data_IF_009738796251
#
_entry.id   IF_009738796251
#
_cell.length_a   1.000
_cell.length_b   1.000
_cell.length_c   1.000
_cell.angle_alpha   90.00
_cell.angle_beta   90.00
_cell.angle_gamma   90.00
#
_symmetry.space_group_name_H-M   'P 1'
#
loop_
_entity.id
_entity.type
_entity.pdbx_description
1 polymer ?
#
# COMPACT_ATOMS: atom_id res chain seq x y z
N UNK A 1 -9.46 41.32 24.82
CA UNK A 1 -8.73 40.57 23.69
C UNK A 1 -7.66 39.98 24.18
N UNK A 2 -8.13 38.41 24.47
CA UNK A 2 -7.38 38.14 25.09
C UNK A 2 -7.75 36.55 24.31
N UNK A 3 -5.91 36.07 23.70
CA UNK A 3 -5.78 35.54 23.45
C UNK A 3 -5.61 34.02 23.65
N UNK A 4 -6.84 33.45 24.09
CA UNK A 4 -6.54 32.14 24.71
C UNK A 4 -5.75 31.16 23.83
N UNK A 5 -4.89 31.06 24.56
CA UNK A 5 -3.27 29.71 23.73
C UNK A 5 -4.38 28.63 24.09
N UNK A 6 -4.39 28.24 22.63
CA UNK A 6 -4.97 26.77 22.67
C UNK A 6 -3.28 25.87 23.14
N UNK A 7 -3.51 25.64 23.88
CA UNK A 7 -2.86 24.88 24.42
C UNK A 7 -3.42 23.29 24.92
N UNK A 8 -4.31 22.96 23.49
CA UNK A 8 -4.81 21.47 22.95
C UNK A 8 -3.91 21.08 22.11
N UNK A 9 -2.99 21.91 21.30
CA UNK A 9 -2.13 21.63 19.77
C UNK A 9 -1.16 20.87 20.35
N UNK A 10 -0.51 19.85 21.46
CA UNK A 10 0.40 19.07 20.96
C UNK A 10 -0.18 18.33 20.34
N UNK A 11 0.15 18.03 18.97
CA UNK A 11 -0.26 17.09 18.03
C UNK A 11 0.28 15.88 18.43
N UNK A 12 -0.90 15.20 18.79
CA UNK A 12 -0.91 13.73 19.27
C UNK A 12 -0.45 13.09 18.10
N UNK A 13 0.78 12.73 18.58
CA UNK A 13 1.53 11.55 17.69
C UNK A 13 0.85 10.44 17.70
N UNK A 14 -0.42 10.37 16.85
CA UNK A 14 -1.17 9.42 16.90
C UNK A 14 -0.37 8.43 15.99
N UNK A 15 -0.34 7.01 16.60
CA UNK A 15 0.44 5.56 15.85
C UNK A 15 -0.93 5.12 15.37
N UNK A 16 -1.11 4.99 14.37
CA UNK A 16 -2.01 4.38 13.65
C UNK A 16 -2.17 2.78 14.37
N UNK A 17 -1.51 1.87 14.50
CA UNK A 17 -1.76 0.57 15.50
C UNK A 17 -1.91 0.83 16.57
N UNK A 18 -1.58 1.81 17.38
CA UNK A 18 -1.51 1.97 18.75
C UNK A 18 -3.63 2.05 18.60
N UNK A 19 -3.69 3.56 17.97
CA UNK A 19 -5.11 3.62 17.77
C UNK A 19 -6.08 2.63 16.90
N UNK A 20 -5.77 1.63 16.20
CA UNK A 20 -6.45 0.48 15.86
C UNK A 20 -6.33 0.04 16.80
N UNK A 21 -5.61 -0.50 17.62
CA UNK A 21 -5.43 -1.62 18.55
C UNK A 21 -6.42 -1.01 19.79
N UNK A 22 -6.74 -0.03 20.15
CA UNK A 22 -7.72 0.78 21.13
C UNK A 22 -9.16 0.87 20.26
N UNK A 23 -9.48 1.58 19.37
CA UNK A 23 -10.73 1.46 18.64
C UNK A 23 -11.65 0.17 18.48
N UNK A 24 -10.57 -0.89 17.94
CA UNK A 24 -10.84 -1.55 17.11
C UNK A 24 -10.86 -3.14 18.19
N UNK A 25 -9.75 -3.15 19.52
CA UNK A 25 -9.04 -4.20 19.37
C UNK A 25 -7.89 -4.73 19.19
N UNK A 26 -7.75 -6.14 19.32
CA UNK A 26 -6.67 -7.53 18.86
C UNK A 26 -7.21 -7.55 17.65
N UNK A 27 -8.57 -7.53 17.62
CA UNK A 27 -8.97 -8.27 15.93
C UNK A 27 -8.63 -7.32 14.44
N UNK A 28 -8.71 -6.14 15.48
CA UNK A 28 -8.75 -5.12 13.81
C UNK A 28 -7.23 -4.73 13.91
N UNK A 29 -6.75 -4.70 14.86
CA UNK A 29 -4.89 -4.73 14.38
C UNK A 29 -4.46 -6.36 13.77
N UNK A 30 -4.96 -7.04 13.86
CA UNK A 30 -4.86 -8.58 13.52
C UNK A 30 -5.32 -8.48 12.02
N UNK A 31 -6.39 -7.93 11.59
CA UNK A 31 -6.94 -7.44 10.16
C UNK A 31 -6.09 -6.84 9.54
N UNK A 32 -5.90 -5.63 10.40
CA UNK A 32 -4.51 -4.60 9.18
C UNK A 32 -3.25 -5.16 9.10
N UNK A 33 -2.96 -5.87 9.85
CA UNK A 33 -1.61 -6.10 10.01
C UNK A 33 -1.56 -7.96 9.01
N UNK A 34 -2.59 -8.51 9.02
CA UNK A 34 -3.26 -8.97 7.71
C UNK A 34 -3.13 -8.87 6.33
N UNK A 35 -3.80 -7.59 6.15
CA UNK A 35 -3.82 -6.78 5.09
C UNK A 35 -2.57 -6.68 4.65
N UNK A 36 -1.40 -6.19 5.12
CA UNK A 36 -0.18 -6.17 4.59
C UNK A 36 0.44 -7.02 4.68
N UNK A 37 0.32 -8.11 5.29
CA UNK A 37 1.07 -9.77 4.81
C UNK A 37 0.31 -10.09 3.45
N UNK A 38 -0.61 -9.78 3.12
CA UNK A 38 -1.32 -10.27 2.09
C UNK A 38 -1.25 -9.43 1.07
N UNK A 39 -1.15 -8.05 0.69
CA UNK A 39 -0.60 -7.17 -0.35
C UNK A 39 1.15 -7.47 -0.41
N UNK A 40 2.04 -7.89 0.66
CA UNK A 40 3.41 -8.51 0.15
C UNK A 40 3.39 -9.78 0.00
N UNK A 41 2.58 -10.59 0.31
CA UNK A 41 2.70 -11.99 -0.34
C UNK A 41 2.06 -12.23 -1.18
N UNK A 42 1.64 -11.15 -2.55
CA UNK A 42 0.81 -11.37 -3.67
C UNK A 42 1.79 -10.55 -4.57
N UNK A 43 2.42 -9.35 -4.11
CA UNK A 43 3.52 -8.33 -4.94
C UNK A 43 4.97 -9.04 -5.14
N UNK A 44 5.01 -9.92 -3.82
CA UNK A 44 6.18 -10.48 -3.78
C UNK A 44 6.26 -12.00 -5.01
N UNK A 45 5.17 -12.37 -5.03
CA UNK A 45 4.52 -13.45 -5.61
C UNK A 45 4.68 -13.41 -7.35
N UNK A 46 3.95 -12.01 -7.65
CA UNK A 46 3.85 -11.45 -8.67
C UNK A 46 5.14 -11.27 -8.91
N UNK A 47 6.43 -10.16 -8.44
CA UNK A 47 7.73 -9.99 -9.10
C UNK A 47 8.25 -11.35 -9.39
N UNK A 48 7.76 -12.61 -8.60
CA UNK A 48 8.88 -13.91 -9.17
C UNK A 48 8.04 -14.12 -11.02
N UNK A 49 7.01 -14.11 -10.91
CA UNK A 49 6.37 -14.41 -12.00
C UNK A 49 6.64 -13.60 -13.48
N UNK A 50 6.58 -12.10 -12.90
CA UNK A 50 7.12 -11.46 -14.10
C UNK A 50 8.40 -11.63 -14.60
N UNK A 51 8.62 -11.45 -15.94
CA UNK A 51 9.55 -11.25 -16.72
C UNK A 51 10.26 -10.37 -17.13
N UNK A 52 9.36 -9.17 -17.56
CA UNK A 52 9.78 -7.76 -17.64
C UNK A 52 10.15 -7.39 -16.65
N UNK A 53 11.46 -7.09 -17.36
CA UNK A 53 12.23 -5.96 -16.15
C UNK A 53 11.53 -4.59 -15.36
N UNK A 54 11.14 -3.83 -16.51
CA UNK A 54 10.40 -2.37 -16.07
C UNK A 54 9.17 -2.84 -15.57
N UNK A 55 8.44 -3.85 -15.74
CA UNK A 55 7.45 -4.26 -14.66
C UNK A 55 7.99 -4.88 -13.54
N UNK A 56 8.94 -5.74 -13.13
CA UNK A 56 9.18 -6.10 -12.03
C UNK A 56 10.29 -5.14 -11.05
N UNK A 57 10.40 -3.59 -11.72
CA UNK A 57 11.05 -2.51 -11.37
C UNK A 57 9.44 -1.77 -10.65
N UNK A 58 8.42 -1.82 -11.03
CA UNK A 58 7.50 -1.09 -10.78
C UNK A 58 6.60 -1.97 -9.73
N UNK A 59 6.63 -3.42 -9.58
CA UNK A 59 6.08 -3.92 -8.89
C UNK A 59 7.24 -3.36 -6.99
N UNK A 60 8.90 -3.68 -7.69
CA UNK A 60 9.57 -3.24 -5.88
C UNK A 60 9.32 -2.24 -5.72
N UNK A 61 8.86 -1.32 -6.65
CA UNK A 61 8.81 0.36 -6.21
C UNK A 61 7.55 0.50 -5.50
N UNK A 62 6.28 -0.07 -5.73
CA UNK A 62 4.98 -0.43 -5.37
C UNK A 62 4.98 -1.01 -3.66
N UNK A 63 5.88 -2.01 -4.05
CA UNK A 63 6.23 -2.55 -2.49
C UNK A 63 7.21 -1.86 -1.49
N UNK A 64 7.86 -0.81 -2.36
CA UNK A 64 8.88 0.27 -1.13
C UNK A 64 7.73 1.22 -0.45
N UNK A 65 6.71 1.76 -1.46
CA UNK A 65 5.30 2.86 -1.12
C UNK A 65 4.80 1.86 0.30
N UNK A 66 4.63 0.58 0.10
CA UNK A 66 3.95 -0.14 1.02
C UNK A 66 4.46 -0.40 2.38
N UNK A 67 5.95 -0.63 1.62
CA UNK A 67 6.66 -0.39 3.26
C UNK A 67 6.88 0.58 4.00
N UNK A 68 7.34 1.56 3.18
CA UNK A 68 7.52 3.10 3.52
C UNK A 68 5.93 3.69 4.45
N UNK A 69 4.91 3.29 3.97
CA UNK A 69 3.56 3.33 4.42
C UNK A 69 2.95 2.52 5.94
N UNK A 70 4.17 1.42 6.02
CA UNK A 70 3.54 0.68 6.79
C UNK A 70 4.84 0.98 7.93
N UNK A 71 5.92 1.29 7.64
CA UNK A 71 6.82 2.25 8.42
C UNK A 71 6.24 3.44 9.11
N UNK A 72 5.80 4.52 8.35
CA UNK A 72 5.27 5.61 8.56
C UNK A 72 4.30 5.74 9.30
N UNK A 73 3.35 4.78 9.39
CA UNK A 73 1.97 4.81 10.38
C UNK A 73 2.44 4.32 11.71
N UNK A 74 3.77 4.16 12.13
CA UNK A 74 3.98 3.35 13.61
C UNK A 74 4.03 6.13 14.53
N UNK A 75 4.49 6.47 13.08
CA UNK A 75 4.37 7.61 13.84
C UNK A 75 3.22 8.95 13.63
N UNK A 76 2.60 8.85 12.31
CA UNK A 76 1.34 9.23 12.18
C UNK A 76 0.41 8.50 11.12
N UNK A 77 -0.68 8.93 11.31
CA UNK A 77 -1.74 7.93 10.92
C UNK A 77 -1.96 8.60 9.59
N UNK A 78 -0.94 7.76 8.53
CA UNK A 78 -0.76 8.01 7.08
C UNK A 78 -2.32 7.85 6.12
N UNK A 79 -2.71 6.39 6.83
CA UNK A 79 -3.81 5.80 6.28
C UNK A 79 -5.38 6.70 6.73
N UNK A 80 -5.43 6.92 7.27
CA UNK A 80 -6.49 7.78 7.66
C UNK A 80 -6.50 9.34 6.87
N UNK A 81 -5.88 10.12 6.01
CA UNK A 81 -6.14 11.51 5.47
C UNK A 81 -6.23 10.38 3.92
N UNK A 82 -7.60 11.34 3.65
CA UNK A 82 -8.40 10.51 2.30
C UNK A 82 -7.37 10.53 0.94
N UNK A 83 -6.52 11.20 0.71
CA UNK A 83 -6.01 11.48 -0.19
C UNK A 83 -4.40 10.46 0.04
N UNK A 84 -4.11 10.40 0.43
CA UNK A 84 -2.82 9.17 0.77
C UNK A 84 -3.76 7.82 0.87
N UNK A 85 -4.64 7.55 1.26
CA UNK A 85 -5.58 6.47 1.24
C UNK A 85 -5.82 5.93 -0.04
N UNK A 86 -6.07 7.37 -0.67
CA UNK A 86 -6.54 6.58 -2.29
C UNK A 86 -5.38 6.75 -2.96
N UNK A 87 -4.30 7.12 -2.57
CA UNK A 87 -3.29 6.73 -3.72
C UNK A 87 -2.47 5.78 -3.31
N UNK A 88 -3.01 4.83 -1.85
CA UNK A 88 -2.18 3.93 -1.59
C UNK A 88 -2.90 2.64 -2.12
N UNK A 89 -4.41 2.68 -2.30
CA UNK A 89 -5.48 1.45 -2.64
C UNK A 89 -4.95 2.03 -4.34
N UNK A 90 -4.78 2.92 -5.10
CA UNK A 90 -5.04 2.80 -6.26
C UNK A 90 -3.42 2.28 -6.70
N UNK A 91 -2.12 2.18 -5.98
CA UNK A 91 -1.24 1.58 -6.27
C UNK A 91 -1.13 -0.27 -5.52
N UNK A 92 -1.64 -0.28 -4.80
CA UNK A 92 -1.58 -1.91 -4.56
C UNK A 92 -3.05 -2.36 -5.56
N UNK A 93 -3.93 -1.44 -6.19
CA UNK A 93 -4.71 -2.16 -7.27
C UNK A 93 -4.05 -2.35 -8.54
N UNK A 94 -3.12 -1.70 -8.68
CA UNK A 94 -2.63 -1.58 -9.91
C UNK A 94 -1.40 -2.74 -9.90
N UNK A 95 -0.84 -2.67 -8.53
CA UNK A 95 0.12 -4.09 -8.15
C UNK A 95 -0.41 -5.09 -8.92
N UNK A 96 -1.77 -5.58 -8.02
CA UNK A 96 -2.50 -7.19 -8.78
C UNK A 96 -2.62 -7.23 -9.80
N UNK A 97 -2.89 -6.07 -10.55
CA UNK A 97 -3.53 -5.99 -12.44
C UNK A 97 -2.46 -6.33 -13.18
N UNK A 98 -1.00 -5.84 -13.06
CA UNK A 98 0.30 -5.84 -13.55
C UNK A 98 1.17 -7.13 -14.24
N UNK A 99 0.33 -7.94 -12.91
CA UNK A 99 0.58 -9.69 -13.91
C UNK A 99 -0.44 -10.08 -14.85
N UNK A 100 -1.64 -9.67 -15.17
CA UNK A 100 -2.41 -9.93 -16.18
C UNK A 100 -1.92 -8.69 -17.39
N UNK A 101 -1.94 -7.98 -17.00
CA UNK A 101 -1.36 -7.05 -18.09
C UNK A 101 -0.18 -7.62 -19.47
N UNK A 102 0.60 -8.28 -18.28
CA UNK A 102 1.94 -8.53 -19.16
C UNK A 102 1.32 -10.10 -20.01
N UNK A 103 0.63 -10.61 -19.48
CA UNK A 103 0.24 -11.89 -20.01
C UNK A 103 -0.79 -11.82 -21.07
N UNK A 104 -1.04 -10.59 -21.24
CA UNK A 104 -2.41 -10.45 -22.02
C UNK A 104 -1.33 -9.72 -23.25
N UNK A 105 -0.08 -8.59 -23.01
CA UNK A 105 1.15 -8.48 -23.83
C UNK A 105 1.66 -9.65 -24.84
N UNK A 106 1.94 -10.42 -23.86
CA UNK A 106 2.59 -11.64 -24.08
C UNK A 106 2.02 -12.71 -25.60
N UNK A 107 0.62 -12.82 -24.87
CA UNK A 107 -0.29 -13.51 -26.17
C UNK A 107 -0.21 -12.84 -27.54
N UNK A 108 -0.62 -11.47 -26.84
CA UNK A 108 -0.75 -10.21 -28.42
C UNK A 108 0.75 -10.72 -28.96
N UNK A 109 2.11 -10.22 -28.83
CA UNK A 109 3.28 -10.13 -29.42
C UNK A 109 2.81 -11.86 -30.13
N UNK A 110 2.50 -12.58 -29.65
CA UNK A 110 2.50 -14.49 -30.27
C UNK A 110 1.88 -13.98 -31.51
N UNK A 111 0.26 -13.61 -31.27
CA UNK A 111 -0.91 -13.37 -32.27
C UNK A 111 -0.29 -12.54 -33.48
N UNK A 112 0.44 -11.57 -33.48
CA UNK A 112 0.97 -10.48 -34.67
C UNK A 112 2.46 -11.15 -35.13
N UNK A 113 2.92 -12.24 -34.67
CA UNK A 113 4.20 -13.14 -35.29
C UNK A 113 3.71 -14.27 -36.08
N UNK A 114 2.37 -14.56 -35.98
CA UNK A 114 1.55 -15.85 -36.23
C UNK A 114 0.68 -15.17 -37.87
N UNK A 115 0.90 -13.83 -38.38
CA UNK A 115 0.23 -13.21 -39.51
C UNK A 115 1.17 -12.83 -40.36
#
# INVERSE_FOLDING_TARGET
MAKRFELGQFGAVDDVYIKVLVETGWIGLGVLLWVFYTIYKVGISMYFRLQDTFLRAAMVSILGVVSSVAIYGIVIPVLETQMSSFCFWFLVGAMVKLGGIERAEVVRRRQELEV
#
